data_IF_164075411923
#
_entry.id   IF_164075411923
#
_cell.length_a   1.000
_cell.length_b   1.000
_cell.length_c   1.000
_cell.angle_alpha   90.00
_cell.angle_beta   90.00
_cell.angle_gamma   90.00
#
_symmetry.space_group_name_H-M   'P 1'
#
loop_
_entity.id
_entity.type
_entity.pdbx_description
1 polymer ?
#
# COMPACT_ATOMS: atom_id res chain seq x y z
N UNK A 1 -18.37 -21.14 -29.19
CA UNK A 1 -18.29 -20.57 -29.15
C UNK A 1 -17.27 -20.13 -28.13
N UNK A 2 -16.68 -20.87 -27.00
CA UNK A 2 -15.30 -19.99 -26.48
C UNK A 2 -14.24 -19.68 -26.88
N UNK A 3 -13.63 -20.64 -28.09
CA UNK A 3 -12.64 -20.28 -28.72
C UNK A 3 -12.60 -18.74 -29.36
N UNK A 4 -14.05 -18.77 -29.79
CA UNK A 4 -14.16 -16.96 -30.87
C UNK A 4 -14.18 -16.31 -29.82
N UNK A 5 -14.56 -16.10 -28.40
CA UNK A 5 -15.08 -15.35 -27.47
C UNK A 5 -13.46 -15.06 -27.05
N UNK A 6 -12.44 -16.22 -26.30
CA UNK A 6 -10.78 -16.10 -26.19
C UNK A 6 -10.27 -15.59 -27.33
N UNK A 7 -10.42 -15.50 -28.55
CA UNK A 7 -9.76 -14.68 -29.51
C UNK A 7 -10.31 -13.38 -29.50
N UNK A 8 -11.29 -13.16 -29.55
CA UNK A 8 -11.43 -11.35 -29.45
C UNK A 8 -11.63 -10.74 -28.33
N UNK A 9 -11.21 -11.42 -26.71
CA UNK A 9 -11.26 -10.67 -25.97
C UNK A 9 -9.57 -10.78 -25.85
N UNK A 10 -8.60 -11.97 -26.13
CA UNK A 10 -6.83 -11.43 -26.46
C UNK A 10 -7.00 -10.06 -27.43
N UNK A 11 -7.42 -10.42 -28.51
CA UNK A 11 -7.31 -9.18 -29.51
C UNK A 11 -7.57 -7.43 -29.83
N UNK A 12 -8.97 -7.89 -29.05
CA UNK A 12 -9.16 -6.46 -28.89
C UNK A 12 -9.73 -5.96 -27.63
N UNK A 13 -8.95 -6.60 -26.36
CA UNK A 13 -8.85 -6.19 -24.91
C UNK A 13 -7.29 -6.47 -25.06
N UNK A 14 -7.26 -7.90 -24.57
CA UNK A 14 -5.78 -7.46 -23.33
C UNK A 14 -4.72 -7.14 -24.00
N UNK A 15 -4.68 -7.53 -25.37
CA UNK A 15 -2.88 -7.22 -26.15
C UNK A 15 -2.65 -5.43 -26.37
N UNK A 16 -3.91 -4.92 -25.68
CA UNK A 16 -3.65 -3.45 -25.76
C UNK A 16 -4.04 -2.90 -24.25
N UNK A 17 -4.00 -3.27 -23.27
CA UNK A 17 -3.97 -3.15 -21.74
C UNK A 17 -2.50 -2.35 -21.48
N UNK A 18 -2.74 -1.00 -20.91
CA UNK A 18 -1.85 0.00 -20.79
C UNK A 18 -2.34 0.63 -18.82
N UNK A 19 -1.18 0.22 -18.33
CA UNK A 19 -1.46 1.09 -16.61
C UNK A 19 -1.99 2.56 -16.82
N UNK A 20 -2.57 2.60 -15.88
CA UNK A 20 -2.38 4.25 -15.57
C UNK A 20 -1.61 4.21 -13.69
N UNK A 21 -0.34 3.99 -14.36
CA UNK A 21 0.69 4.60 -12.86
C UNK A 21 0.56 5.00 -12.33
N UNK A 22 -0.22 6.55 -12.68
CA UNK A 22 0.11 7.52 -11.33
C UNK A 22 -0.80 7.51 -10.92
N UNK A 23 -2.44 6.59 -11.14
CA UNK A 23 -3.63 6.66 -10.71
C UNK A 23 -3.06 5.81 -9.39
N UNK A 24 -2.61 4.60 -9.34
CA UNK A 24 -2.15 3.01 -9.17
C UNK A 24 -0.97 3.20 -8.20
N UNK A 25 -0.52 4.52 -8.23
CA UNK A 25 0.93 5.12 -6.65
C UNK A 25 -0.18 5.98 -5.78
N UNK A 26 -0.79 6.68 -6.75
CA UNK A 26 -1.93 7.35 -5.87
C UNK A 26 -3.08 6.49 -4.69
N UNK A 27 -3.41 5.36 -5.48
CA UNK A 27 -4.19 4.64 -4.49
C UNK A 27 -3.02 3.97 -3.49
N UNK A 28 -2.21 3.73 -4.11
CA UNK A 28 -1.50 2.82 -3.01
C UNK A 28 -0.65 3.89 -1.48
N UNK A 29 -0.76 5.12 -2.06
CA UNK A 29 0.21 6.41 -0.96
C UNK A 29 -0.51 6.40 -0.05
N UNK A 30 -2.11 6.50 -0.62
CA UNK A 30 -3.19 6.91 -0.10
C UNK A 30 -3.70 6.10 0.83
N UNK A 31 -3.77 5.04 0.92
CA UNK A 31 -4.23 3.66 1.17
C UNK A 31 -4.00 3.27 2.44
N UNK A 32 -4.87 2.90 3.89
CA UNK A 32 -5.21 2.94 4.76
C UNK A 32 -4.69 1.91 4.61
N UNK A 33 -4.59 0.77 3.92
CA UNK A 33 -3.89 -0.30 4.04
C UNK A 33 -2.04 -0.91 4.39
N UNK A 34 -2.09 0.41 4.31
CA UNK A 34 0.13 1.03 4.75
C UNK A 34 0.09 0.44 6.06
N UNK A 35 -0.89 0.39 6.74
CA UNK A 35 -0.83 0.41 8.19
C UNK A 35 -0.30 -1.00 8.73
N UNK A 36 -0.65 -2.15 8.11
CA UNK A 36 -0.20 -3.30 8.24
C UNK A 36 0.73 -3.71 8.13
N UNK A 37 1.72 -2.85 7.08
CA UNK A 37 3.41 -3.15 7.18
C UNK A 37 3.84 -2.61 8.10
N UNK A 38 2.73 -1.80 9.18
CA UNK A 38 4.02 -1.20 10.64
C UNK A 38 3.50 -2.25 11.40
N UNK A 39 2.53 -2.80 11.75
CA UNK A 39 2.26 -4.02 12.75
C UNK A 39 3.46 -4.33 13.54
N UNK A 40 4.98 -4.70 12.43
CA UNK A 40 5.99 -5.58 13.12
C UNK A 40 6.62 -4.84 14.02
N UNK A 41 6.71 -3.03 13.80
CA UNK A 41 7.17 -2.12 13.75
C UNK A 41 6.54 -1.38 15.23
N UNK A 42 5.54 -1.19 15.44
CA UNK A 42 4.47 -0.44 15.75
C UNK A 42 3.17 -0.96 16.88
N UNK A 43 3.58 -2.24 16.59
CA UNK A 43 2.53 -3.05 17.32
C UNK A 43 1.11 -3.39 16.74
N UNK A 44 0.26 -4.15 17.09
CA UNK A 44 -1.02 -3.87 16.61
C UNK A 44 -2.09 -3.26 16.98
N UNK A 45 -1.83 -2.52 18.34
CA UNK A 45 -2.57 -1.37 19.31
C UNK A 45 -2.48 0.03 18.51
N UNK A 46 -1.41 0.57 18.50
CA UNK A 46 -0.77 2.00 17.22
C UNK A 46 -1.21 1.78 16.02
N UNK A 47 -1.18 0.49 15.60
CA UNK A 47 -1.58 0.55 14.32
C UNK A 47 -3.35 0.72 13.84
N UNK A 48 -3.61 -0.05 14.83
CA UNK A 48 -5.41 0.17 14.83
C UNK A 48 -5.80 1.50 15.07
N UNK A 49 -4.82 1.98 15.88
CA UNK A 49 -5.37 3.74 15.81
C UNK A 49 -5.40 4.30 15.21
N UNK A 50 -4.11 4.34 14.28
CA UNK A 50 -4.45 5.26 12.98
C UNK A 50 -4.83 4.66 12.08
N UNK A 51 -5.18 3.63 11.99
CA UNK A 51 -5.69 3.23 11.05
C UNK A 51 -7.28 4.50 11.53
N UNK A 52 -8.12 3.96 12.19
CA UNK A 52 -9.41 4.70 12.66
C UNK A 52 -8.66 6.10 12.47
N UNK A 53 -8.39 6.60 13.17
CA UNK A 53 -8.14 8.38 12.86
C UNK A 53 -7.82 8.69 11.42
N UNK A 54 -7.05 7.82 10.16
CA UNK A 54 -7.28 7.92 8.83
C UNK A 54 -8.47 7.79 8.32
N UNK A 55 -9.15 7.14 8.64
CA UNK A 55 -10.37 7.00 7.91
C UNK A 55 -11.16 7.84 8.66
N UNK A 56 -11.15 8.66 9.90
CA UNK A 56 -12.14 9.59 10.19
C UNK A 56 -11.63 10.87 9.82
N UNK A 57 -10.23 11.22 9.48
CA UNK A 57 -9.50 12.65 9.86
C UNK A 57 -9.77 12.52 7.59
N UNK A 58 -9.66 11.02 7.12
CA UNK A 58 -9.10 11.52 5.41
C UNK A 58 -7.97 11.57 5.39
N UNK A 59 -6.65 11.76 6.10
CA UNK A 59 -5.37 11.96 6.50
C UNK A 59 -4.76 10.85 6.18
N UNK A 60 -3.38 10.70 5.34
CA UNK A 60 -2.75 9.51 4.58
C UNK A 60 -2.17 9.26 6.21
N UNK A 61 -2.38 7.27 6.58
CA UNK A 61 -1.15 6.65 7.41
C UNK A 61 0.30 7.37 7.29
N UNK A 62 0.76 7.53 6.24
CA UNK A 62 2.39 7.78 6.71
C UNK A 62 2.37 9.52 6.94
N UNK A 63 1.41 10.43 6.97
CA UNK A 63 1.15 11.87 7.25
C UNK A 63 1.01 11.60 8.65
N UNK A 64 0.27 10.65 9.30
CA UNK A 64 -0.17 10.80 10.57
C UNK A 64 0.72 9.92 11.61
N UNK A 65 1.51 8.53 11.15
CA UNK A 65 2.44 8.12 11.98
C UNK A 65 3.72 9.39 11.97
N UNK A 66 4.26 9.80 11.06
CA UNK A 66 5.11 11.25 11.11
C UNK A 66 4.56 12.23 12.17
N UNK A 67 3.17 12.83 12.12
CA UNK A 67 2.90 13.63 13.44
C UNK A 67 2.96 13.27 14.41
N UNK A 68 2.98 12.19 14.57
CA UNK A 68 3.33 11.13 15.97
C UNK A 68 4.34 11.17 16.80
N UNK A 69 5.44 11.25 15.71
CA UNK A 69 7.07 10.73 15.93
C UNK A 69 7.54 9.70 16.37
N UNK A 70 6.21 8.56 15.91
CA UNK A 70 6.63 6.75 16.26
C UNK A 70 7.75 6.44 15.59
N UNK A 71 8.03 7.04 14.54
CA UNK A 71 9.02 6.81 13.75
C UNK A 71 9.77 7.29 12.58
N UNK A 72 11.03 7.58 12.55
CA UNK A 72 11.82 8.52 11.88
C UNK A 72 11.24 8.48 10.84
N UNK A 73 11.72 9.75 9.67
CA UNK A 73 11.29 9.65 8.13
C UNK A 73 11.80 8.48 7.39
N UNK A 74 13.21 8.20 7.79
CA UNK A 74 13.78 7.73 6.85
C UNK A 74 13.58 6.08 7.35
N UNK A 75 13.00 5.42 7.97
CA UNK A 75 12.51 3.96 9.01
C UNK A 75 11.28 4.13 8.15
N UNK A 76 10.41 4.67 8.33
CA UNK A 76 8.89 5.16 7.61
C UNK A 76 8.83 5.29 6.52
N UNK A 77 9.73 6.12 5.62
CA UNK A 77 10.16 5.65 3.76
C UNK A 77 10.67 4.38 3.54
N UNK A 78 11.39 3.81 4.27
CA UNK A 78 12.05 2.14 4.20
C UNK A 78 10.92 1.50 4.20
N UNK A 79 10.25 1.70 5.51
CA UNK A 79 9.20 0.91 5.97
C UNK A 79 8.30 0.27 4.66
N UNK A 80 7.22 1.76 4.48
CA UNK A 80 6.37 2.04 3.79
C UNK A 80 6.90 2.18 1.63
N UNK A 81 8.27 1.49 1.68
CA UNK A 81 8.20 1.85 0.12
C UNK A 81 7.38 0.82 -0.69
N UNK A 82 6.90 0.68 -1.85
CA UNK A 82 6.17 -0.02 -2.80
C UNK A 82 6.74 -1.58 -2.71
N UNK A 83 7.93 -1.51 -3.36
CA UNK A 83 8.65 -2.84 -3.31
C UNK A 83 8.91 -3.91 -1.94
N UNK A 84 8.72 -2.97 -0.84
CA UNK A 84 9.26 -3.64 0.14
C UNK A 84 7.65 -4.43 0.70
N UNK A 85 6.26 -4.11 0.18
CA UNK A 85 5.06 -4.36 0.86
C UNK A 85 5.09 -5.70 -0.30
N UNK A 86 4.95 -6.07 -1.32
CA UNK A 86 4.78 -7.43 -2.20
C UNK A 86 5.43 -8.76 -1.98
N UNK A 87 5.95 -8.59 -0.91
CA UNK A 87 7.09 -10.21 -0.39
C UNK A 87 6.87 -10.25 1.40
N UNK A 88 7.31 -11.17 1.74
CA UNK A 88 7.64 -11.53 3.06
C UNK A 88 8.71 -11.10 3.46
N UNK A 89 9.16 -10.07 4.52
CA UNK A 89 10.52 -9.59 4.74
C UNK A 89 11.08 -10.05 6.11
N UNK A 90 12.34 -10.68 6.03
CA UNK A 90 12.97 -10.77 7.33
C UNK A 90 12.65 -9.00 8.44
N UNK A 91 12.30 -9.00 9.50
CA UNK A 91 12.22 -8.13 10.24
C UNK A 91 13.51 -7.91 10.96
N UNK A 92 14.42 -7.75 11.48
CA UNK A 92 15.94 -7.40 12.41
C UNK A 92 15.12 -6.90 13.59
N UNK A 93 15.47 -7.83 14.31
CA UNK A 93 14.92 -6.81 15.73
C UNK A 93 16.20 -6.71 16.65
N UNK A 94 16.24 -5.37 16.83
CA UNK A 94 17.15 -4.92 17.90
C UNK A 94 17.08 -5.10 19.42
#
# INVERSE_FOLDING_TARGET
>A
MLIQGMNTLRSKCITGITANEDRCKDMVLHSIGLVTALNPYLGYEKSTTIAAEALQTGKGVYELVLEKGWLDKSKLDEILKPENMIQPRKIQKD
#
